data_IF_080402669270
#
_entry.id   IF_080402669270
#
_cell.length_a   1.000
_cell.length_b   1.000
_cell.length_c   1.000
_cell.angle_alpha   90.00
_cell.angle_beta   90.00
_cell.angle_gamma   90.00
#
_symmetry.space_group_name_H-M   'P 1'
#
loop_
_entity.id
_entity.type
_entity.pdbx_description
1 polymer ?
#
# COMPACT_ATOMS: atom_id res chain seq x y z
N UNK A 1 -6.08 3.04 -13.76
CA UNK A 1 -7.59 2.49 -13.93
C UNK A 1 -6.91 1.31 -12.21
N UNK A 2 -8.08 1.27 -11.60
CA UNK A 2 -7.83 0.20 -10.75
C UNK A 2 -8.89 -0.79 -10.58
N UNK A 3 -8.47 -2.23 -10.75
CA UNK A 3 -9.62 -3.24 -10.52
C UNK A 3 -10.06 -3.94 -8.90
N UNK A 4 -9.27 -3.84 -8.05
CA UNK A 4 -9.20 -4.22 -7.20
C UNK A 4 -8.91 -3.74 -5.49
N UNK A 5 -9.72 -3.17 -4.60
CA UNK A 5 -9.06 -2.21 -3.31
C UNK A 5 -9.57 -3.03 -2.21
N UNK A 6 -8.05 -3.35 -1.24
CA UNK A 6 -8.06 -4.34 -0.43
C UNK A 6 -7.34 -3.19 0.78
N UNK A 7 -8.22 -3.01 2.17
CA UNK A 7 -7.81 -2.40 3.34
C UNK A 7 -8.14 -3.37 4.58
N UNK A 8 -7.20 -3.32 5.69
CA UNK A 8 -7.09 -4.63 6.77
C UNK A 8 -6.66 -3.20 7.94
N UNK A 9 -7.62 -3.75 8.84
CA UNK A 9 -7.62 -3.41 10.11
C UNK A 9 -6.05 -3.85 10.62
N UNK A 10 -5.17 -2.59 11.80
CA UNK A 10 -4.07 -2.94 12.40
C UNK A 10 -3.91 -4.54 12.87
N UNK A 11 -4.71 -5.63 12.81
CA UNK A 11 -4.71 -6.79 13.22
C UNK A 11 -4.69 -7.81 12.07
N UNK A 12 -4.54 -7.22 10.51
CA UNK A 12 -4.55 -7.94 9.53
C UNK A 12 -5.58 -8.49 9.13
N UNK A 13 -7.45 -8.04 9.81
CA UNK A 13 -8.72 -8.15 9.63
C UNK A 13 -9.13 -7.64 8.28
N UNK A 14 -9.90 -8.04 7.20
CA UNK A 14 -10.26 -7.55 6.27
C UNK A 14 -11.20 -6.36 6.72
N UNK A 15 -11.14 -4.80 6.27
CA UNK A 15 -11.90 -4.33 6.34
C UNK A 15 -12.88 -3.94 4.98
N UNK A 16 -12.18 -3.79 4.00
CA UNK A 16 -12.53 -3.58 2.88
C UNK A 16 -12.09 -4.67 1.58
N UNK A 17 -12.37 -5.54 0.80
CA UNK A 17 -11.95 -6.15 -0.22
C UNK A 17 -12.69 -6.28 -1.34
N UNK A 18 -12.68 -5.21 -2.35
CA UNK A 18 -13.63 -5.09 -3.60
C UNK A 18 -13.41 -4.85 -4.66
N UNK A 19 -13.92 -5.81 -5.86
CA UNK A 19 -13.15 -4.90 -7.29
C UNK A 19 -14.04 -3.86 -7.41
N UNK A 20 -13.73 -3.21 -8.25
CA UNK A 20 -14.05 -1.97 -9.10
C UNK A 20 -14.43 -1.69 -10.88
N UNK A 21 -15.57 -1.14 -10.90
CA UNK A 21 -15.53 -1.56 -12.32
C UNK A 21 -15.09 -0.34 -12.86
N UNK A 22 -14.45 -1.13 -13.71
CA UNK A 22 -13.81 -0.26 -15.40
C UNK A 22 -14.56 0.51 -15.71
N UNK A 23 -14.00 2.33 -15.75
CA UNK A 23 -14.85 2.84 -16.58
C UNK A 23 -14.79 2.97 -18.62
N UNK A 24 -13.45 2.20 -19.06
CA UNK A 24 -12.85 1.91 -20.08
C UNK A 24 -12.73 0.51 -20.21
N UNK A 25 -13.20 0.00 -21.38
CA UNK A 25 -12.48 -1.24 -21.79
C UNK A 25 -11.39 -1.85 -21.37
N UNK A 26 -11.56 -2.93 -20.53
CA UNK A 26 -10.08 -3.60 -20.13
C UNK A 26 -9.31 -4.26 -21.50
N UNK A 27 -8.33 -4.44 -22.29
CA UNK A 27 -7.60 -4.92 -22.59
C UNK A 27 -6.91 -6.35 -22.19
N UNK A 28 -6.38 -6.03 -21.37
CA UNK A 28 -5.94 -6.95 -20.45
C UNK A 28 -6.04 -7.58 -19.22
N UNK A 29 -6.40 -8.21 -18.67
CA UNK A 29 -6.34 -8.49 -17.37
C UNK A 29 -5.43 -8.97 -16.04
N UNK A 30 -4.21 -9.58 -17.44
CA UNK A 30 -3.42 -9.75 -16.63
C UNK A 30 -3.63 -11.20 -15.66
N UNK A 31 -4.37 -12.03 -16.23
CA UNK A 31 -5.18 -13.36 -15.17
C UNK A 31 -4.37 -14.25 -14.74
N UNK A 32 -3.19 -14.52 -15.03
CA UNK A 32 -2.47 -15.54 -14.47
C UNK A 32 -1.81 -14.65 -12.87
N UNK A 33 -1.79 -13.55 -13.18
CA UNK A 33 -0.69 -12.83 -12.40
C UNK A 33 -1.86 -12.52 -11.18
N UNK A 34 -3.22 -11.55 -11.56
CA UNK A 34 -3.94 -10.72 -11.05
C UNK A 34 -5.37 -11.58 -10.53
N UNK A 35 -5.29 -13.25 -11.08
CA UNK A 35 -6.69 -13.80 -10.72
C UNK A 35 -7.90 -13.18 -11.35
N UNK A 36 -7.70 -12.44 -11.80
CA UNK A 36 -9.00 -11.28 -12.75
C UNK A 36 -9.75 -11.85 -13.95
N UNK A 37 -10.89 -11.94 -13.70
CA UNK A 37 -11.41 -12.13 -14.69
C UNK A 37 -12.82 -11.24 -15.13
N UNK A 38 -12.66 -11.45 -16.49
CA UNK A 38 -14.35 -10.23 -16.98
C UNK A 38 -15.44 -9.93 -15.60
N UNK A 39 -15.77 -11.07 -14.85
CA UNK A 39 -17.29 -11.19 -14.52
C UNK A 39 -17.30 -10.73 -13.22
N UNK A 40 -15.81 -10.97 -12.62
CA UNK A 40 -15.45 -10.20 -11.55
C UNK A 40 -15.65 -8.72 -11.42
N UNK A 41 -15.49 -8.21 -12.44
CA UNK A 41 -15.32 -6.66 -12.99
C UNK A 41 -16.70 -6.14 -13.30
N UNK A 42 -17.57 -6.79 -13.92
CA UNK A 42 -19.07 -6.57 -14.22
C UNK A 42 -19.91 -6.08 -13.35
N UNK A 43 -19.88 -6.76 -12.58
CA UNK A 43 -21.26 -6.53 -11.56
C UNK A 43 -20.19 -5.69 -10.33
N UNK A 44 -18.77 -5.46 -10.46
CA UNK A 44 -18.34 -4.60 -9.51
C UNK A 44 -18.93 -2.68 -9.30
N UNK A 45 -18.94 -2.31 -7.79
CA UNK A 45 -19.28 -0.87 -7.32
C UNK A 45 -18.45 -0.88 -8.39
N UNK A 46 -19.31 1.12 -9.01
CA UNK A 46 -18.18 1.76 -9.14
C UNK A 46 -17.30 2.33 -8.71
N UNK A 47 -16.07 3.47 -9.76
CA UNK A 47 -15.25 3.67 -8.98
C UNK A 47 -15.23 5.04 -7.76
N UNK A 48 -16.41 5.44 -7.77
CA UNK A 48 -16.64 6.63 -6.82
C UNK A 48 -17.42 6.22 -5.76
N UNK A 49 -18.01 5.22 -5.47
CA UNK A 49 -18.46 4.26 -4.39
C UNK A 49 -17.87 4.06 -3.50
N UNK A 50 -16.44 3.02 -4.24
CA UNK A 50 -15.11 2.84 -3.52
C UNK A 50 -14.67 3.81 -3.23
N UNK A 51 -14.20 4.80 -3.69
CA UNK A 51 -13.47 5.62 -3.80
C UNK A 51 -14.19 6.65 -2.00
N UNK A 52 -15.64 6.61 -2.13
CA UNK A 52 -15.81 7.43 -0.98
C UNK A 52 -15.88 6.22 0.13
N UNK A 53 -16.19 4.91 0.32
CA UNK A 53 -15.85 3.90 1.57
C UNK A 53 -14.57 4.02 1.38
N UNK A 54 -13.34 4.20 1.03
CA UNK A 54 -11.80 3.97 1.71
C UNK A 54 -11.78 5.49 1.78
N UNK A 55 -12.51 6.72 1.17
CA UNK A 55 -11.67 7.72 2.13
C UNK A 55 -12.37 7.70 3.67
N UNK A 56 -13.72 6.97 4.13
CA UNK A 56 -14.34 7.19 4.75
C UNK A 56 -13.83 6.14 5.95
N UNK A 57 -12.99 5.52 5.46
CA UNK A 57 -12.24 4.24 6.39
C UNK A 57 -11.05 4.89 6.91
N UNK A 58 -10.36 5.68 5.46
CA UNK A 58 -8.66 6.19 5.77
C UNK A 58 -9.29 7.31 7.20
N UNK A 59 -10.03 8.00 7.05
CA UNK A 59 -10.14 9.59 7.48
C UNK A 59 -9.93 8.95 9.28
N UNK A 60 -9.03 10.05 9.73
CA UNK A 60 -8.56 10.26 11.05
C UNK A 60 -7.83 9.08 11.41
N UNK A 61 -6.93 8.38 10.75
CA UNK A 61 -6.48 7.22 11.24
C UNK A 61 -5.36 6.82 10.71
N UNK A 62 -4.07 6.28 10.78
CA UNK A 62 -3.16 5.78 10.59
C UNK A 62 -3.07 5.02 9.47
N UNK A 63 -2.34 5.46 8.25
CA UNK A 63 -2.35 4.70 7.32
C UNK A 63 -0.73 3.90 7.15
N UNK A 64 -1.04 2.47 7.42
CA UNK A 64 0.23 1.71 7.05
C UNK A 64 0.13 1.29 5.72
N UNK A 65 1.39 1.06 4.77
CA UNK A 65 1.42 0.43 3.74
C UNK A 65 3.01 0.26 3.10
N UNK A 66 2.70 -0.59 1.82
CA UNK A 66 3.69 0.48 0.81
C UNK A 66 3.90 1.25 -0.55
N UNK A 67 4.47 2.02 -0.54
CA UNK A 67 4.33 2.54 -1.60
C UNK A 67 2.65 3.54 -1.67
N UNK A 68 2.38 3.89 -0.69
CA UNK A 68 0.96 4.51 -0.59
C UNK A 68 0.50 5.68 -1.40
N UNK A 69 1.33 6.33 -1.80
CA UNK A 69 1.48 7.31 -3.21
C UNK A 69 0.47 6.76 -4.16
N UNK A 70 1.42 5.41 -4.44
CA UNK A 70 0.79 4.52 -5.76
C UNK A 70 -1.12 4.31 -5.45
N UNK A 71 -1.24 3.98 -4.37
CA UNK A 71 -2.72 3.86 -4.01
C UNK A 71 -3.38 5.00 -3.84
N UNK A 72 -2.86 6.19 -3.30
CA UNK A 72 -3.37 7.50 -2.92
C UNK A 72 -3.63 8.08 -4.29
N UNK A 73 -2.72 7.82 -5.11
CA UNK A 73 -2.65 8.92 -6.72
C UNK A 73 -3.88 7.97 -7.52
N UNK A 74 -3.95 7.19 -7.11
CA UNK A 74 -5.08 6.10 -7.86
C UNK A 74 -6.78 6.47 -7.71
N UNK A 75 -6.40 6.30 -6.34
CA UNK A 75 -7.46 6.32 -5.39
C UNK A 75 -8.06 8.20 -5.86
N UNK A 76 -7.24 9.00 -6.28
CA UNK A 76 -7.25 10.65 -6.02
C UNK A 76 -7.82 11.22 -4.65
N UNK A 77 -7.52 10.49 -3.75
CA UNK A 77 -6.98 10.81 -2.09
C UNK A 77 -5.98 11.25 -1.85
N UNK A 78 -5.93 12.12 -0.97
CA UNK A 78 -5.00 12.48 -0.35
C UNK A 78 -4.63 12.40 1.51
N UNK A 79 -3.86 12.29 2.52
CA UNK A 79 -3.64 11.48 3.26
C UNK A 79 -2.70 12.72 4.23
N UNK A 80 -2.57 12.88 5.48
CA UNK A 80 -1.61 13.98 6.53
C UNK A 80 -0.08 13.19 6.03
N UNK A 81 0.60 13.71 5.82
CA UNK A 81 2.30 12.74 5.83
C UNK A 81 2.64 12.57 7.02
N UNK A 82 2.05 13.12 8.13
CA UNK A 82 2.49 12.57 9.51
C UNK A 82 1.84 11.42 9.95
N UNK A 83 0.30 11.26 9.27
CA UNK A 83 -0.27 9.85 9.97
C UNK A 83 0.01 8.36 8.56
N UNK A 84 0.90 8.61 7.54
CA UNK A 84 1.56 8.07 7.05
C UNK A 84 3.13 6.99 7.53
N UNK A 85 2.72 5.73 7.23
CA UNK A 85 3.66 5.03 7.66
C UNK A 85 4.16 4.01 6.23
N UNK A 86 5.02 4.32 5.04
CA UNK A 86 5.06 4.00 3.94
C UNK A 86 6.32 3.02 4.14
N UNK A 87 6.49 1.54 4.21
CA UNK A 87 7.58 1.26 4.38
C UNK A 87 8.22 0.93 3.02
N UNK A 88 7.64 1.54 2.19
CA UNK A 88 8.87 1.33 1.32
C UNK A 88 9.68 3.25 0.66
N UNK A 89 9.23 3.91 1.73
CA UNK A 89 9.81 5.29 2.36
C UNK A 89 10.86 4.63 2.99
N UNK A 90 10.75 3.89 4.27
CA UNK A 90 11.35 4.01 5.36
C UNK A 90 13.15 3.71 5.27
N UNK A 91 13.85 4.65 5.68
CA UNK A 91 15.05 4.62 5.67
C UNK A 91 15.97 4.02 6.02
N UNK A 92 15.41 3.19 7.20
CA UNK A 92 16.43 1.88 7.85
C UNK A 92 16.34 0.95 7.14
N UNK A 93 15.64 0.23 6.96
CA UNK A 93 15.13 -0.98 5.33
C UNK A 93 16.06 -0.44 4.64
N UNK A 94 16.22 0.69 3.76
CA UNK A 94 16.98 0.48 2.76
C UNK A 94 18.87 0.57 3.26
N UNK A 95 19.10 1.25 4.42
CA UNK A 95 20.27 1.38 5.50
C UNK A 95 20.73 0.04 5.61
N UNK A 96 19.95 -0.98 5.83
CA UNK A 96 20.25 -2.12 7.12
C UNK A 96 20.59 -3.25 5.50
N UNK A 97 19.63 -2.81 4.12
CA UNK A 97 20.21 -4.05 3.36
C UNK A 97 21.32 -3.14 2.36
N UNK A 98 21.74 -2.16 2.48
CA UNK A 98 23.10 -1.45 1.62
C UNK A 98 22.53 -0.84 0.37
N UNK A 99 20.94 -0.44 0.28
CA UNK A 99 20.89 0.35 -0.84
C UNK A 99 21.15 1.81 -1.09
N UNK A 100 21.09 2.14 -2.10
CA UNK A 100 21.73 3.54 -2.43
C UNK A 100 20.40 4.49 -2.17
N UNK A 101 21.17 5.86 -1.46
CA UNK A 101 19.48 6.70 -1.10
C UNK A 101 18.87 6.86 -2.45
N UNK A 102 17.88 7.03 -2.15
CA UNK A 102 16.39 6.94 -3.44
C UNK A 102 16.07 5.54 -4.03
N UNK A 103 17.01 4.52 -3.69
CA UNK A 103 16.66 3.17 -4.48
C UNK A 103 15.24 2.50 -3.62
N UNK A 104 14.49 2.37 -4.19
CA UNK A 104 13.33 2.06 -3.64
C UNK A 104 13.49 0.25 -3.14
N UNK A 105 13.10 -0.32 -2.26
CA UNK A 105 13.64 -1.76 -2.41
C UNK A 105 12.18 -2.75 -2.17
N UNK A 106 12.08 -3.16 -3.36
CA UNK A 106 10.53 -4.27 -3.59
C UNK A 106 9.63 -5.16 -2.33
N UNK A 107 8.99 -4.73 -2.00
CA UNK A 107 7.99 -5.31 -1.21
C UNK A 107 8.59 -7.00 -0.99
N UNK A 108 8.83 -7.61 -1.88
CA UNK A 108 9.00 -9.04 -1.69
C UNK A 108 10.23 -9.07 -1.43
N UNK A 109 11.76 -8.70 -1.25
CA UNK A 109 12.34 -8.63 -0.77
C UNK A 109 12.70 -8.32 0.55
N UNK A 110 11.86 -7.11 0.97
CA UNK A 110 11.97 -6.34 2.70
C UNK A 110 11.45 -7.47 3.14
N UNK A 111 10.19 -8.24 2.64
CA UNK A 111 9.58 -9.08 3.75
C UNK A 111 10.42 -10.43 3.48
N UNK A 112 11.12 -10.91 2.40
CA UNK A 112 12.39 -11.77 2.87
C UNK A 112 13.30 -11.80 3.48
N UNK A 113 13.64 -10.73 3.88
CA UNK A 113 14.38 -10.67 4.07
C UNK A 113 14.47 -9.95 5.82
N UNK A 114 13.13 -9.23 6.24
CA UNK A 114 13.10 -8.85 7.46
C UNK A 114 12.06 -10.48 8.15
N UNK A 115 11.69 -10.77 7.34
CA UNK A 115 10.41 -11.20 7.86
C UNK A 115 10.61 -13.12 7.76
N UNK A 116 11.50 -13.32 7.13
CA UNK A 116 11.80 -15.01 6.84
C UNK A 116 11.16 -15.54 5.84
N UNK A 117 10.14 -15.11 5.09
CA UNK A 117 9.04 -15.76 4.42
C UNK A 117 8.82 -14.50 2.75
N UNK A 118 8.41 -15.66 2.23
CA UNK A 118 8.21 -15.13 0.22
C UNK A 118 6.88 -15.05 0.44
N UNK A 119 6.50 -14.05 -0.55
CA UNK A 119 5.00 -13.40 -0.75
C UNK A 119 4.88 -13.18 -2.16
N UNK A 120 3.52 -13.40 -2.65
CA UNK A 120 3.93 -13.54 -4.13
C UNK A 120 3.84 -14.36 -5.05
N UNK A 121 3.70 -15.47 -4.42
CA UNK A 121 4.15 -16.75 -5.10
C UNK A 121 2.93 -17.83 -5.66
N UNK A 122 1.97 -17.14 -5.68
CA UNK A 122 0.28 -17.53 -5.97
C UNK A 122 0.04 -16.44 -6.86
N UNK A 123 0.68 -15.83 -7.09
CA UNK A 123 0.03 -14.10 -7.97
C UNK A 123 -0.48 -13.38 -7.07
N UNK A 124 -0.53 -12.07 -7.80
CA UNK A 124 -1.13 -10.99 -6.87
C UNK A 124 -1.90 -10.99 -5.89
N UNK A 125 -1.66 -11.05 -4.67
CA UNK A 125 -2.98 -11.24 -3.73
C UNK A 125 -2.65 -9.98 -2.80
N UNK A 126 -3.80 -9.14 -3.35
CA UNK A 126 -4.00 -7.96 -2.56
C UNK A 126 -3.80 -7.81 -1.22
N UNK A 127 -4.59 -8.92 -0.26
CA UNK A 127 -4.67 -9.28 0.78
C UNK A 127 -3.10 -9.55 1.63
N UNK A 128 -2.42 -10.46 0.97
CA UNK A 128 -1.47 -10.98 1.73
C UNK A 128 -0.37 -9.33 1.51
N UNK A 129 -0.19 -8.92 0.10
CA UNK A 129 0.56 -7.60 0.26
C UNK A 129 -0.04 -6.14 1.63
N UNK A 130 -1.32 -6.33 1.59
CA UNK A 130 -1.57 -5.54 2.71
C UNK A 130 -1.48 -5.91 4.01
N UNK A 131 -1.05 -6.98 4.29
CA UNK A 131 -0.54 -7.99 5.71
C UNK A 131 0.50 -7.61 5.72
N UNK A 132 1.85 -8.38 4.48
CA UNK A 132 2.70 -8.40 4.58
C UNK A 132 3.28 -6.72 4.87
N UNK A 133 2.99 -5.79 4.05
CA UNK A 133 3.03 -4.02 4.34
C UNK A 133 2.76 -4.18 5.97
N UNK A 134 1.65 -4.26 6.73
CA UNK A 134 1.65 -4.46 7.84
C UNK A 134 2.90 -4.77 9.01
N UNK A 135 2.69 -6.43 8.79
CA UNK A 135 3.58 -7.27 9.42
C UNK A 135 5.43 -6.29 9.40
N UNK A 136 5.48 -5.74 8.41
CA UNK A 136 6.93 -4.75 7.93
C UNK A 136 7.03 -3.45 9.37
N UNK A 137 5.69 -3.30 9.13
CA UNK A 137 5.78 -2.30 10.21
C UNK A 137 5.80 -2.20 11.37
N UNK A 138 5.02 -3.39 12.14
CA UNK A 138 4.98 -3.85 13.18
C UNK A 138 6.66 -4.70 13.48
N UNK A 139 7.16 -4.89 13.01
CA UNK A 139 8.69 -6.00 13.22
C UNK A 139 9.79 -4.35 13.73
N UNK A 140 9.15 -3.02 13.20
CA UNK A 140 9.54 -1.45 12.99
C UNK A 140 9.32 -0.62 13.82
N UNK A 141 8.26 -0.66 14.23
CA UNK A 141 7.19 0.07 14.51
C UNK A 141 7.86 0.93 15.89
N UNK A 142 8.05 0.73 16.96
CA UNK A 142 8.96 1.23 17.85
C UNK A 142 10.09 2.17 17.84
N UNK A 143 10.90 1.75 16.46
CA UNK A 143 11.85 2.33 15.63
C UNK A 143 11.25 3.22 15.48
N UNK A 144 10.15 3.06 14.37
CA UNK A 144 9.65 4.66 13.67
C UNK A 144 8.80 5.24 14.45
N UNK A 145 7.77 4.80 15.27
CA UNK A 145 7.56 6.08 16.03
C UNK A 145 8.48 6.85 16.75
N UNK A 146 9.51 5.89 17.96
CA UNK A 146 10.35 6.76 18.38
C UNK A 146 10.98 7.94 17.32
N UNK A 147 11.36 7.41 15.99
CA UNK A 147 12.21 9.23 15.09
C UNK A 147 10.36 10.00 15.41
N UNK A 148 9.59 9.79 15.08
CA UNK A 148 8.51 10.68 14.90
C UNK A 148 8.48 11.40 16.28
N UNK A 149 8.18 10.75 17.56
CA UNK A 149 8.52 11.28 18.58
C UNK A 149 9.76 11.93 19.23
N UNK A 150 10.55 12.08 18.44
CA UNK A 150 11.95 12.62 18.53
C UNK A 150 11.82 13.68 17.73
N UNK A 151 10.69 13.90 16.93
CA UNK A 151 10.23 15.22 15.90
C UNK A 151 11.33 15.00 14.63
N UNK A 152 12.16 14.37 14.64
CA UNK A 152 12.38 13.58 13.03
C UNK A 152 11.88 12.83 12.39
N UNK A 153 12.34 12.33 10.74
CA UNK A 153 10.93 12.26 9.93
C UNK A 153 11.88 10.84 9.56
N UNK A 154 11.22 9.61 9.68
CA UNK A 154 12.11 8.59 9.20
C UNK A 154 11.94 8.20 7.58
N UNK A 155 11.13 8.88 7.08
CA UNK A 155 11.05 8.63 5.59
C UNK A 155 12.47 9.59 4.42
N UNK A 156 12.53 8.63 3.46
CA UNK A 156 12.33 9.55 1.92
C UNK A 156 11.54 10.07 1.26
N UNK A 157 11.58 10.87 0.74
CA UNK A 157 10.31 11.64 -0.20
C UNK A 157 9.94 10.77 -0.75
N UNK A 158 8.58 11.13 -1.22
CA UNK A 158 7.86 10.11 -2.13
C UNK A 158 8.27 10.89 -3.64
N UNK A 159 8.08 9.81 -5.09
CA UNK A 159 8.68 10.92 -6.22
C UNK A 159 7.69 12.15 -6.31
N UNK A 160 8.31 13.09 -6.81
CA UNK A 160 7.73 14.16 -7.15
C UNK A 160 6.30 14.59 -7.53
N UNK A 161 6.11 13.54 -8.89
CA UNK A 161 4.82 13.21 -9.23
C UNK A 161 3.89 13.31 -8.25
N UNK A 162 4.08 12.57 -7.21
CA UNK A 162 2.53 12.41 -6.30
C UNK A 162 2.48 12.83 -5.02
N UNK A 163 3.34 13.97 -4.99
CA UNK A 163 3.44 14.98 -3.96
C UNK A 163 1.88 15.51 -3.46
N UNK A 164 1.16 15.22 -4.14
CA UNK A 164 -0.32 15.81 -4.12
C UNK A 164 -0.99 14.72 -3.23
N UNK A 165 -0.19 13.55 -2.96
CA UNK A 165 -1.04 12.57 -2.54
C UNK A 165 -0.77 12.73 -0.59
N UNK A 166 -0.32 13.99 -0.43
CA UNK A 166 0.22 14.15 1.09
C UNK A 166 -0.33 15.36 1.73
N UNK A 167 -1.10 15.29 2.51
CA UNK A 167 -1.30 17.03 3.12
C UNK A 167 -0.22 17.39 4.25
#
# INVERSE_FOLDING_TARGET
MVARVTLTDYRGRVLLDTFVRPTQPVCDYRTSETGLQAHHLADAPVFIDVQRQVASIIRDKILVGYALWEFLSVMGLAHPAINTRDTALFMSFRRTLGYRPGAMVPLTTLVQQFMGRNIGQHGDIPVERARAALDLFRSCEQIWEGIIDSGAWPCALPPIEHRGCFT
#
